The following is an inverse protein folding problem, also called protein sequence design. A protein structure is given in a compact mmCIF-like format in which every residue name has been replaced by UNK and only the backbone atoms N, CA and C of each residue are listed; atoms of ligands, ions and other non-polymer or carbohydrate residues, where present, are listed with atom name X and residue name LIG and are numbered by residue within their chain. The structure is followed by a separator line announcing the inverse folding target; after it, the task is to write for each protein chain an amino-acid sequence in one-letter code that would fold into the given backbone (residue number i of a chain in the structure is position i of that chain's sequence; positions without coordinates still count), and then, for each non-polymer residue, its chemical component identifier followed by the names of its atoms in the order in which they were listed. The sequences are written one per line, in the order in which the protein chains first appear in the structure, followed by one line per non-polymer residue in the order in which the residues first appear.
data_IF_953559013245
#
_entry.id   IF_953559013245
#
_cell.length_a   1.000
_cell.length_b   1.000
_cell.length_c   1.000
_cell.angle_alpha   90.00
_cell.angle_beta   90.00
_cell.angle_gamma   90.00
#
_symmetry.space_group_name_H-M   'P 1'
#
loop_
_entity.id
_entity.type
_entity.pdbx_description
1 polymer ?
#
# COMPACT_ATOMS: atom_id res chain seq x y z
N UNK A 1 12.89 13.13 -15.96
CA UNK A 1 13.92 12.06 -14.82
C UNK A 1 12.68 12.59 -13.70
N UNK A 2 12.62 13.81 -13.67
CA UNK A 2 11.73 14.17 -12.52
C UNK A 2 10.13 13.38 -12.00
N UNK A 3 10.09 13.47 -13.14
CA UNK A 3 8.58 12.92 -13.21
C UNK A 3 8.70 11.38 -12.60
N UNK A 4 9.67 10.57 -12.57
CA UNK A 4 10.10 8.97 -12.69
C UNK A 4 9.26 8.75 -11.38
N UNK A 5 9.26 9.53 -9.96
CA UNK A 5 8.81 9.00 -9.08
C UNK A 5 6.85 8.92 -8.72
N UNK A 6 7.05 9.74 -10.01
CA UNK A 6 5.29 10.09 -10.13
C UNK A 6 4.49 8.18 -10.33
N UNK A 7 5.06 8.16 -11.22
CA UNK A 7 4.35 6.18 -11.56
C UNK A 7 4.19 5.20 -10.19
N UNK A 8 5.02 5.13 -9.24
CA UNK A 8 5.16 4.46 -8.69
C UNK A 8 4.04 4.99 -7.49
N UNK A 9 4.13 6.57 -7.10
CA UNK A 9 3.20 7.17 -6.45
C UNK A 9 1.53 6.57 -6.76
N UNK A 10 1.37 7.03 -8.18
CA UNK A 10 -0.13 6.56 -8.97
C UNK A 10 -0.21 5.51 -8.88
N UNK A 11 0.39 4.37 -9.06
CA UNK A 11 0.55 3.35 -8.98
C UNK A 11 0.03 2.59 -7.71
N UNK A 12 0.22 3.36 -6.63
CA UNK A 12 -0.08 2.78 -5.08
C UNK A 12 -1.48 3.27 -4.94
N UNK A 13 -1.48 4.69 -5.51
CA UNK A 13 -2.97 4.84 -5.14
C UNK A 13 -4.07 4.86 -6.31
N UNK A 14 -3.74 4.30 -7.70
CA UNK A 14 -4.96 2.86 -8.28
C UNK A 14 -4.69 1.64 -7.49
N UNK A 15 -3.74 1.04 -6.47
CA UNK A 15 -3.68 -0.25 -5.66
C UNK A 15 -4.92 -0.10 -4.38
N UNK A 16 -4.86 1.22 -3.83
CA UNK A 16 -5.63 1.85 -2.65
C UNK A 16 -6.79 1.54 -2.92
N UNK A 17 -7.28 2.28 -4.07
CA UNK A 17 -8.67 2.16 -5.14
C UNK A 17 -9.61 1.67 -5.33
N UNK A 18 -8.46 0.55 -5.74
CA UNK A 18 -8.47 -1.07 -6.42
C UNK A 18 -9.46 -1.77 -4.76
N UNK A 19 -8.60 -1.28 -3.77
CA UNK A 19 -9.02 -1.79 -2.12
C UNK A 19 -10.26 -1.31 -2.29
N UNK A 20 -10.24 -0.68 -2.12
CA UNK A 20 -11.78 0.51 -1.91
C UNK A 20 -12.94 -0.08 -2.56
N UNK A 21 -12.87 -0.86 -4.14
CA UNK A 21 -13.64 -1.48 -4.53
C UNK A 21 -13.76 -2.51 -4.00
N UNK A 22 -12.62 -3.69 -3.72
CA UNK A 22 -12.80 -4.57 -3.27
C UNK A 22 -13.46 -4.66 -1.89
N UNK A 23 -13.44 -3.73 -0.94
CA UNK A 23 -14.19 -3.54 0.84
C UNK A 23 -15.39 -3.67 -0.12
N UNK A 24 -15.69 -2.50 -1.06
CA UNK A 24 -17.61 -2.10 -1.71
C UNK A 24 -17.82 -3.29 -1.65
N UNK A 25 -17.50 -4.53 -2.34
CA UNK A 25 -17.92 -5.53 -3.27
C UNK A 25 -18.03 -6.60 -2.10
N UNK A 26 -17.00 -6.62 -1.06
CA UNK A 26 -16.94 -7.41 0.05
C UNK A 26 -18.46 -7.06 1.02
N UNK A 27 -18.14 -5.85 1.46
CA UNK A 27 -19.21 -5.26 2.06
C UNK A 27 -21.41 -4.99 1.84
N UNK A 28 -20.92 -5.43 0.19
CA UNK A 28 -22.21 -5.72 -0.49
C UNK A 28 -23.47 -6.33 0.12
N UNK A 29 -22.98 -7.59 0.48
CA UNK A 29 -24.22 -8.59 0.81
C UNK A 29 -24.69 -8.05 2.82
N UNK A 30 -24.23 -7.58 3.08
CA UNK A 30 -24.31 -6.82 4.39
C UNK A 30 -24.94 -5.18 4.57
N UNK A 31 -24.80 -4.44 3.47
CA UNK A 31 -25.13 -3.19 3.61
C UNK A 31 -26.22 -3.28 2.49
N UNK A 32 -26.67 -3.81 1.64
CA UNK A 32 -27.60 -3.45 0.57
C UNK A 32 -28.15 -5.33 0.52
N UNK A 33 -27.67 -6.09 0.55
CA UNK A 33 -27.98 -7.58 0.81
C UNK A 33 -27.94 -8.32 -0.98
N UNK A 34 -26.95 -7.15 -1.55
CA UNK A 34 -26.44 -7.70 -3.04
C UNK A 34 -25.12 -8.99 -2.82
N UNK A 35 -25.44 -10.41 -3.45
CA UNK A 35 -24.82 -11.22 -2.92
C UNK A 35 -25.08 -11.93 -1.62
N UNK A 36 -26.03 -11.80 -0.99
CA UNK A 36 -26.15 -11.92 0.41
C UNK A 36 -26.99 -13.55 0.17
N UNK A 37 -26.13 -14.92 1.29
CA UNK A 37 -26.86 -16.33 0.97
C UNK A 37 -28.18 -16.26 1.27
N UNK A 38 -28.48 -17.57 1.12
CA UNK A 38 -30.60 -17.60 1.38
C UNK A 38 -30.49 -17.97 2.78
N UNK A 39 -29.24 -17.78 3.96
CA UNK A 39 -29.42 -18.35 5.06
C UNK A 39 -29.64 -16.69 5.88
N UNK A 40 -28.93 -15.57 4.82
CA UNK A 40 -28.94 -14.19 5.08
C UNK A 40 -27.34 -14.15 6.06
N UNK A 41 -26.54 -15.20 5.91
CA UNK A 41 -25.32 -14.67 5.96
C UNK A 41 -24.34 -14.07 4.76
N UNK A 42 -23.39 -13.34 4.97
CA UNK A 42 -22.56 -12.61 4.09
C UNK A 42 -21.55 -13.67 3.54
N UNK A 43 -21.08 -14.35 2.23
CA UNK A 43 -19.82 -14.75 2.05
C UNK A 43 -18.35 -14.59 1.96
N UNK A 44 -18.74 -13.61 2.34
CA UNK A 44 -17.02 -12.57 2.74
C UNK A 44 -16.77 -12.24 4.56
N UNK A 45 -18.38 -12.28 5.22
CA UNK A 45 -17.61 -12.28 6.93
C UNK A 45 -16.93 -12.53 7.36
N UNK A 46 -15.54 -13.71 6.49
CA UNK A 46 -14.03 -13.83 7.51
C UNK A 46 -12.90 -13.40 6.93
N UNK A 47 -13.28 -12.37 5.65
CA UNK A 47 -11.99 -11.91 4.91
C UNK A 47 -12.49 -10.19 5.00
N UNK A 48 -13.43 -9.97 4.69
CA UNK A 48 -14.20 -8.60 5.29
C UNK A 48 -13.47 -7.29 5.73
N UNK A 49 -13.05 -8.17 7.05
CA UNK A 49 -12.21 -7.63 8.24
C UNK A 49 -10.70 -7.28 7.73
N UNK A 50 -10.52 -7.92 7.22
CA UNK A 50 -8.69 -8.11 6.87
C UNK A 50 -9.03 -7.32 5.73
N UNK A 51 -9.76 -6.85 4.61
CA UNK A 51 -9.77 -6.21 3.59
C UNK A 51 -9.52 -4.50 4.59
N UNK A 52 -10.78 -4.71 5.03
CA UNK A 52 -11.03 -3.30 5.79
C UNK A 52 -9.63 -3.06 6.22
N UNK A 53 -9.11 -4.04 6.90
CA UNK A 53 -7.92 -3.68 8.02
C UNK A 53 -6.50 -3.23 7.04
N UNK A 54 -6.61 -3.99 6.09
CA UNK A 54 -5.11 -3.10 4.86
C UNK A 54 -5.48 -2.01 3.94
N UNK A 55 -6.77 -2.07 3.70
CA UNK A 55 -7.22 -0.63 3.41
C UNK A 55 -6.65 0.25 4.52
N UNK A 56 -7.03 0.48 5.62
CA UNK A 56 -6.37 1.66 6.70
C UNK A 56 -5.20 1.50 6.59
N UNK A 57 -4.06 0.51 6.56
CA UNK A 57 -2.82 0.47 6.48
C UNK A 57 -2.16 1.02 5.15
N UNK A 58 -2.60 1.38 4.24
CA UNK A 58 -2.84 2.13 2.91
C UNK A 58 -1.89 3.46 3.60
N UNK A 59 -2.96 4.05 4.77
CA UNK A 59 -2.65 5.46 5.01
C UNK A 59 -1.74 6.01 6.66
N UNK A 60 -1.07 4.63 6.72
CA UNK A 60 -0.30 4.74 7.57
C UNK A 60 1.23 4.95 7.09
N UNK A 61 2.02 4.04 7.16
CA UNK A 61 3.26 3.69 6.66
C UNK A 61 3.45 4.90 5.24
N UNK A 62 2.48 4.31 4.37
CA UNK A 62 2.74 4.73 3.03
C UNK A 62 2.77 6.24 2.17
N UNK A 63 2.00 7.19 3.52
CA UNK A 63 2.36 8.57 3.80
C UNK A 63 3.48 9.24 3.35
N UNK A 64 4.55 8.15 4.57
CA UNK A 64 6.07 8.64 4.72
C UNK A 64 6.62 8.38 3.17
N UNK A 65 6.10 7.49 2.34
CA UNK A 65 6.66 7.21 1.11
C UNK A 65 6.73 8.33 0.17
N UNK A 66 5.33 9.22 0.46
CA UNK A 66 4.93 9.98 -0.72
C UNK A 66 5.29 11.32 -0.22
N UNK A 67 5.51 11.71 1.24
CA UNK A 67 6.10 12.85 1.84
C UNK A 67 7.85 13.05 1.21
N UNK A 68 8.47 11.43 1.40
CA UNK A 68 9.66 11.03 0.98
C UNK A 68 9.97 11.80 -0.73
N UNK A 69 9.00 11.15 -1.49
CA UNK A 69 9.18 11.15 -3.04
C UNK A 69 8.80 12.42 -3.46
N UNK A 70 7.79 12.92 -2.85
CA UNK A 70 7.87 14.82 -3.22
C UNK A 70 8.85 15.70 -3.02
N UNK A 71 9.55 15.30 -1.32
CA UNK A 71 11.24 15.89 -0.86
C UNK A 71 11.99 15.63 -2.44
N UNK A 72 12.04 14.94 -2.71
CA UNK A 72 13.05 14.49 -3.91
C UNK A 72 12.68 14.92 -5.09
N UNK A 73 11.52 14.69 -5.37
CA UNK A 73 10.62 16.17 -6.41
C UNK A 73 11.31 17.07 -5.70
N UNK A 74 11.12 17.86 -5.51
CA UNK A 74 11.71 19.18 -4.95
C UNK A 74 12.94 19.37 -4.91
N UNK A 75 13.56 18.79 -4.25
CA UNK A 75 15.04 18.91 -3.75
C UNK A 75 15.97 19.02 -5.46
N UNK A 76 15.34 18.10 -6.25
CA UNK A 76 16.06 17.67 -7.36
C UNK A 76 16.90 16.65 -7.04
N UNK A 77 16.53 15.93 -6.35
CA UNK A 77 17.25 14.71 -5.47
C UNK A 77 17.38 13.31 -5.58
N UNK A 78 15.93 13.54 -7.00
CA UNK A 78 15.72 12.09 -8.04
C UNK A 78 16.78 11.31 -8.71
N UNK A 79 16.60 10.25 -8.30
CA UNK A 79 18.49 8.97 -8.50
C UNK A 79 17.68 7.68 -8.60
N UNK A 80 18.61 6.94 -9.51
CA UNK A 80 18.09 5.71 -9.96
C UNK A 80 17.60 4.73 -8.06
N UNK A 81 18.11 4.88 -7.48
CA UNK A 81 18.13 4.44 -6.33
C UNK A 81 17.03 4.95 -5.56
N UNK A 82 16.90 5.73 -5.57
CA UNK A 82 14.92 6.40 -5.13
C UNK A 82 13.79 5.86 -5.69
N UNK A 83 14.29 5.71 -7.31
CA UNK A 83 13.57 5.17 -8.03
C UNK A 83 12.98 3.38 -8.08
N UNK A 84 14.11 2.89 -7.70
CA UNK A 84 14.39 1.26 -7.68
C UNK A 84 13.66 1.52 -6.22
N UNK A 85 14.00 2.15 -4.71
CA UNK A 85 13.47 1.75 -3.36
C UNK A 85 11.48 2.07 -4.01
N UNK A 86 10.92 3.24 -4.77
CA UNK A 86 9.93 3.72 -4.55
C UNK A 86 8.94 2.29 -5.24
N UNK A 87 9.45 1.69 -6.28
CA UNK A 87 9.14 0.75 -7.03
C UNK A 87 9.27 -0.98 -5.96
N UNK A 88 10.17 -0.65 -5.33
CA UNK A 88 10.20 -1.82 -4.33
C UNK A 88 9.16 -2.04 -3.27
N UNK A 89 8.65 -0.88 -2.86
CA UNK A 89 7.88 -0.18 -1.61
C UNK A 89 6.73 -0.17 -2.65
N UNK A 90 5.96 0.04 -3.90
CA UNK A 90 5.11 -0.27 -4.17
C UNK A 90 4.95 -1.89 -4.55
N UNK A 91 5.55 -2.40 -5.04
CA UNK A 91 5.43 -3.90 -5.04
C UNK A 91 5.22 -5.10 -3.87
N UNK A 92 6.31 -4.59 -3.02
CA UNK A 92 6.04 -4.73 -1.83
C UNK A 92 4.57 -4.16 -0.83
N UNK A 93 3.48 -3.03 -1.16
CA UNK A 93 2.06 -3.16 -0.77
C UNK A 93 1.69 -4.15 -1.70
N UNK A 94 1.54 -4.47 -2.66
CA UNK A 94 0.59 -5.48 -3.17
C UNK A 94 0.81 -6.73 -2.66
N UNK A 95 2.24 -7.12 -2.68
CA UNK A 95 2.43 -8.43 -1.99
C UNK A 95 1.84 -8.40 -0.55
N UNK A 96 1.82 -7.66 0.59
CA UNK A 96 1.68 -7.20 1.88
C UNK A 96 0.33 -7.30 2.12
N UNK A 97 -0.44 -6.78 1.04
CA UNK A 97 -1.94 -6.97 0.61
C UNK A 97 -2.61 -8.57 0.76
N UNK A 98 -1.96 -9.29 -0.12
CA UNK A 98 -2.00 -10.48 -0.35
C UNK A 98 -2.02 -11.23 0.52
N UNK A 99 -1.00 -11.14 1.24
CA UNK A 99 -0.66 -12.01 2.80
C UNK A 99 -1.76 -11.48 3.35
N UNK A 100 -1.79 -10.08 3.77
CA UNK A 100 -2.56 -10.02 5.03
C UNK A 100 -4.53 -9.87 4.66
N UNK A 101 -4.20 -9.77 3.49
CA UNK A 101 -6.06 -10.37 3.11
C UNK A 101 -6.36 -12.24 3.00
N UNK A 102 -5.65 -12.87 2.10
CA UNK A 102 -5.59 -13.75 2.22
C UNK A 102 -5.03 -15.00 2.96
N UNK A 103 -4.14 -14.20 3.87
CA UNK A 103 -4.17 -15.26 4.86
C UNK A 103 -4.21 -14.88 6.34
N UNK A 104 -3.71 -15.77 7.10
CA UNK A 104 -3.92 -15.75 8.72
C UNK A 104 -2.22 -15.47 9.17
N UNK A 105 -1.21 -16.06 8.87
CA UNK A 105 0.22 -15.93 9.00
C UNK A 105 0.40 -14.67 9.51
N UNK A 106 1.08 -14.55 10.52
CA UNK A 106 1.20 -12.91 11.23
C UNK A 106 2.68 -13.17 10.68
N UNK A 107 3.46 -14.18 11.12
CA UNK A 107 4.96 -13.67 10.65
C UNK A 107 5.37 -13.68 9.32
N UNK A 108 4.43 -14.07 8.46
CA UNK A 108 5.00 -13.86 6.80
C UNK A 108 4.63 -12.59 6.87
N UNK A 109 3.24 -12.09 7.41
CA UNK A 109 2.51 -10.55 7.02
C UNK A 109 3.77 -9.95 7.47
N UNK A 110 4.48 -10.19 8.83
CA UNK A 110 5.47 -9.12 9.75
C UNK A 110 6.69 -8.88 8.33
N UNK A 111 7.25 -10.22 7.94
CA UNK A 111 8.57 -10.22 6.89
C UNK A 111 8.15 -9.45 5.54
N UNK A 112 6.95 -9.54 5.15
CA UNK A 112 6.79 -8.23 3.73
C UNK A 112 6.54 -6.92 4.18
N UNK A 113 5.76 -7.09 5.64
CA UNK A 113 5.99 -5.43 6.05
C UNK A 113 7.19 -4.87 5.85
N UNK A 114 8.29 -5.66 6.55
CA UNK A 114 9.39 -4.88 6.95
C UNK A 114 10.19 -4.70 5.59
N UNK A 115 9.83 -5.60 4.48
CA UNK A 115 10.50 -4.85 3.09
C UNK A 115 10.19 -3.69 2.58
N UNK A 116 8.61 -3.30 2.78
CA UNK A 116 8.46 -1.87 2.46
C UNK A 116 8.74 -0.73 3.52
N UNK A 117 9.17 -0.76 5.19
CA UNK A 117 9.30 -0.57 5.98
C UNK A 117 10.85 0.00 5.45
N UNK A 118 11.82 -0.64 5.04
CA UNK A 118 12.97 -0.84 4.68
C UNK A 118 13.23 0.22 3.66
N UNK A 119 11.88 0.01 2.51
CA UNK A 119 12.32 1.13 1.30
C UNK A 119 11.78 2.51 1.60
N UNK A 120 11.02 2.54 2.51
CA UNK A 120 10.69 4.13 3.04
C UNK A 120 11.78 4.21 3.58
N UNK A 121 11.94 3.58 4.61
CA UNK A 121 13.62 4.63 5.50
C UNK A 121 15.12 4.67 4.41
N UNK A 122 14.95 4.02 3.27
CA UNK A 122 15.66 4.20 2.02
C UNK A 122 15.88 5.27 1.57
N UNK A 123 14.32 5.25 1.43
CA UNK A 123 13.70 6.94 0.66
C UNK A 123 14.47 7.87 1.67
N UNK A 124 14.03 7.68 2.53
CA UNK A 124 14.54 8.96 3.86
C UNK A 124 15.91 9.07 3.77
N UNK A 125 16.53 8.39 3.64
CA UNK A 125 17.80 8.27 4.00
C UNK A 125 18.33 9.10 2.54
N UNK A 126 17.80 9.00 1.23
CA UNK A 126 17.97 9.47 -0.30
C UNK A 126 17.66 10.94 -0.02
N UNK A 127 16.70 11.39 0.67
CA UNK A 127 15.97 12.70 0.84
C UNK A 127 17.15 13.62 1.78
N UNK A 128 17.34 12.66 2.71
CA UNK A 128 18.62 13.69 3.82
C UNK A 128 20.13 13.70 2.81
N UNK A 129 20.31 13.04 2.16
CA UNK A 129 21.46 13.33 0.94
C UNK A 129 21.31 14.12 0.54
N UNK A 130 20.49 14.15 -0.26
CA UNK A 130 19.68 15.57 -1.32
C UNK A 130 19.61 16.83 -0.54
N UNK A 131 19.18 16.78 1.06
CA UNK A 131 19.15 17.80 1.49
C UNK A 131 20.56 18.79 1.71
N UNK A 132 21.38 17.53 1.69
CA UNK A 132 22.68 18.33 2.46
C UNK A 132 23.62 18.72 1.53
N UNK A 133 23.12 18.92 -0.02
CA UNK A 133 23.88 19.25 -1.22
C UNK A 133 23.87 20.80 -1.22
#
# INVERSE_FOLDING_TARGET
MTHDLLLPMTAHVAWTALLYVLLTVARAPAVWGVGRRADGSSPWAAVEPRIGANLSNQFEWPVLFYAACLLLMLLGGVNRWAIGLAWLFMIGRVLHSGVQILTTDIRLRGLVFTINFLAVLGLWATVLAAGWR
#
